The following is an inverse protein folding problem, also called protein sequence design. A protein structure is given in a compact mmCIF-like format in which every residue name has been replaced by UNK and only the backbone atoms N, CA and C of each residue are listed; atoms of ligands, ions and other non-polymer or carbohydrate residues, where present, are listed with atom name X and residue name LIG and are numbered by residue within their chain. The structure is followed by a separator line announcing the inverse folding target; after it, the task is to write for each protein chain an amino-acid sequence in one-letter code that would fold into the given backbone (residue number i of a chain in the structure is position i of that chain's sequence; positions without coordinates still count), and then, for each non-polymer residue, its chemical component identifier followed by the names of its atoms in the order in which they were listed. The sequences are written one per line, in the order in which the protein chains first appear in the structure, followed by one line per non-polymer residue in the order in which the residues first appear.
data_IF_808684528222
#
_entry.id   IF_808684528222
#
_cell.length_a   1.000
_cell.length_b   1.000
_cell.length_c   1.000
_cell.angle_alpha   90.00
_cell.angle_beta   90.00
_cell.angle_gamma   90.00
#
_symmetry.space_group_name_H-M   'P 1'
#
loop_
_entity.id
_entity.type
_entity.pdbx_description
1 polymer ?
#
# COMPACT_ATOMS: atom_id res chain seq x y z
N UNK A 1 20.73 10.73 35.35
CA UNK A 1 20.63 9.69 34.27
C UNK A 1 19.04 10.02 33.88
N UNK A 2 19.21 10.28 32.49
CA UNK A 2 17.45 9.48 31.41
C UNK A 2 17.39 8.29 30.79
N UNK A 3 16.35 8.42 30.47
CA UNK A 3 16.34 7.74 29.29
C UNK A 3 15.41 8.44 28.42
N UNK A 4 16.15 8.28 27.34
CA UNK A 4 16.09 9.25 25.91
C UNK A 4 15.09 8.22 24.60
N UNK A 5 14.12 8.52 24.44
CA UNK A 5 13.55 7.03 23.37
C UNK A 5 13.39 8.07 22.30
N UNK A 6 13.82 7.63 20.80
CA UNK A 6 14.12 8.39 19.81
C UNK A 6 12.67 6.97 18.60
N UNK A 7 12.00 7.99 18.27
CA UNK A 7 10.87 7.50 17.57
C UNK A 7 11.34 7.80 15.99
N UNK A 8 11.86 7.24 15.23
CA UNK A 8 12.01 7.24 13.89
C UNK A 8 10.26 7.25 13.17
N UNK A 9 9.95 7.75 12.18
CA UNK A 9 9.11 7.47 11.66
C UNK A 9 9.39 7.70 10.08
N UNK A 10 8.36 6.51 9.01
CA UNK A 10 9.45 6.19 7.52
C UNK A 10 9.12 7.63 6.67
N UNK A 11 8.52 8.94 6.81
CA UNK A 11 9.00 10.07 6.96
C UNK A 11 9.92 10.69 6.81
N UNK A 12 11.11 10.46 7.96
CA UNK A 12 12.30 10.66 8.13
C UNK A 12 11.79 11.85 9.47
N UNK A 13 10.55 11.89 9.87
CA UNK A 13 10.64 12.34 10.75
C UNK A 13 10.99 11.95 12.27
N UNK A 14 11.43 12.63 13.56
CA UNK A 14 12.10 12.18 14.70
C UNK A 14 11.65 12.88 15.38
N UNK A 15 11.05 12.19 16.77
CA UNK A 15 10.69 12.37 17.60
C UNK A 15 11.09 12.14 19.12
N UNK A 16 12.01 13.41 19.90
CA UNK A 16 12.84 12.58 21.17
C UNK A 16 12.38 12.49 22.19
N UNK A 17 12.22 11.85 23.37
CA UNK A 17 11.06 11.68 24.44
C UNK A 17 12.07 11.29 25.54
N UNK A 18 12.73 12.11 26.41
CA UNK A 18 13.39 12.16 27.51
C UNK A 18 12.21 11.73 28.95
N UNK A 19 13.01 10.79 29.20
CA UNK A 19 12.61 10.37 31.05
C UNK A 19 13.29 9.74 31.85
N UNK A 20 13.10 10.36 33.15
CA UNK A 20 13.67 10.52 34.64
C UNK A 20 13.75 9.36 35.13
N UNK A 21 12.71 8.66 34.93
CA UNK A 21 11.79 7.08 35.03
C UNK A 21 12.09 6.23 34.35
N UNK A 22 13.00 5.10 34.87
CA UNK A 22 13.28 4.00 33.71
C UNK A 22 11.55 3.10 33.56
N UNK A 23 10.97 2.75 34.31
CA UNK A 23 9.98 2.48 34.24
C UNK A 23 8.64 3.40 33.40
N UNK A 24 8.59 4.66 33.57
CA UNK A 24 8.14 5.52 32.64
C UNK A 24 7.93 5.38 31.31
N UNK A 25 9.62 5.31 31.29
CA UNK A 25 10.62 5.50 29.52
C UNK A 25 9.59 3.69 28.93
N UNK A 26 9.76 2.52 29.78
CA UNK A 26 9.56 0.90 29.59
C UNK A 26 8.11 1.28 29.18
N UNK A 27 6.92 2.06 30.29
CA UNK A 27 5.52 1.82 29.40
C UNK A 27 5.38 2.31 28.31
N UNK A 28 6.09 3.75 28.27
CA UNK A 28 5.67 4.73 26.88
C UNK A 28 6.47 3.70 25.69
N UNK A 29 7.97 2.97 25.42
CA UNK A 29 8.06 2.39 24.97
C UNK A 29 6.98 1.28 24.61
N UNK A 30 6.68 0.23 25.31
CA UNK A 30 5.50 -0.49 25.15
C UNK A 30 4.74 -0.33 24.50
N UNK A 31 3.85 0.66 24.54
CA UNK A 31 2.46 1.31 24.33
C UNK A 31 2.85 1.94 23.22
N UNK A 32 3.64 2.53 22.50
CA UNK A 32 4.16 3.34 21.59
C UNK A 32 3.99 1.98 20.41
N UNK A 33 5.03 1.13 20.67
CA UNK A 33 4.89 -0.31 20.14
C UNK A 33 3.92 -1.07 20.04
N UNK A 34 2.67 -0.97 20.98
CA UNK A 34 1.59 -1.71 20.51
C UNK A 34 0.40 -0.68 19.73
N UNK A 35 0.83 0.77 19.84
CA UNK A 35 -0.18 1.59 18.85
C UNK A 35 0.25 1.64 17.70
N UNK A 36 1.69 1.57 17.02
CA UNK A 36 2.07 1.69 16.18
C UNK A 36 2.32 0.17 15.44
N UNK A 37 1.93 -1.25 16.11
CA UNK A 37 1.32 -2.29 15.52
C UNK A 37 -0.17 -2.31 15.54
N UNK A 38 -0.69 -1.24 15.40
CA UNK A 38 -2.14 -1.30 15.07
C UNK A 38 -2.29 -0.08 14.03
N UNK A 39 -1.82 1.03 14.12
CA UNK A 39 -1.44 1.73 12.98
C UNK A 39 -1.03 1.07 11.33
N UNK A 40 -2.37 1.99 10.36
CA UNK A 40 -2.28 1.53 9.03
C UNK A 40 -1.05 1.96 8.66
N UNK A 41 -0.81 0.62 7.44
CA UNK A 41 0.75 1.03 6.83
C UNK A 41 0.76 1.71 5.48
N UNK A 42 -0.36 3.00 5.71
CA UNK A 42 -0.39 4.19 4.94
C UNK A 42 -0.99 5.55 5.64
N UNK A 43 -0.55 5.38 7.08
CA UNK A 43 -0.08 6.67 7.80
C UNK A 43 1.25 6.40 8.04
N UNK A 44 2.04 7.87 8.15
CA UNK A 44 3.04 7.83 8.99
C UNK A 44 3.44 7.36 10.19
N UNK A 45 3.78 5.78 10.16
CA UNK A 45 3.97 5.13 10.92
C UNK A 45 4.87 5.03 11.00
N UNK A 46 5.34 4.68 12.54
CA UNK A 46 6.66 4.49 13.27
C UNK A 46 7.29 3.48 12.78
N UNK A 47 8.75 3.79 11.95
CA UNK A 47 9.93 2.47 11.17
C UNK A 47 10.45 2.19 12.32
N UNK A 48 10.84 2.82 13.62
CA UNK A 48 11.96 2.58 14.26
C UNK A 48 11.82 3.11 15.68
N UNK A 49 12.18 2.72 16.77
CA UNK A 49 12.37 2.95 17.48
C UNK A 49 13.51 2.71 18.39
N UNK A 50 14.86 3.90 19.05
CA UNK A 50 15.83 3.71 19.79
C UNK A 50 15.46 3.89 21.07
N UNK A 51 16.12 3.80 21.88
CA UNK A 51 16.44 3.40 23.52
C UNK A 51 17.93 4.22 23.68
N UNK A 52 18.23 4.99 24.65
CA UNK A 52 19.05 6.09 24.76
C UNK A 52 19.03 5.85 26.45
N UNK A 53 20.43 5.76 27.40
CA UNK A 53 20.62 6.02 28.43
C UNK A 53 21.57 6.95 28.87
N UNK A 54 21.50 8.10 28.90
CA UNK A 54 22.04 9.37 29.07
C UNK A 54 22.40 9.92 30.44
N UNK A 55 23.62 9.96 31.12
CA UNK A 55 23.87 10.40 32.41
C UNK A 55 23.54 11.35 32.79
N UNK A 56 23.44 12.64 31.66
CA UNK A 56 23.17 13.48 32.38
C UNK A 56 22.05 13.93 32.84
N UNK A 57 22.23 14.73 33.92
CA UNK A 57 21.15 15.50 35.38
C UNK A 57 20.41 16.61 34.86
N UNK A 58 20.23 16.73 33.65
CA UNK A 58 19.29 17.61 32.78
C UNK A 58 18.88 17.03 31.57
N UNK A 59 17.10 16.94 31.31
CA UNK A 59 16.71 16.96 30.61
C UNK A 59 17.00 17.33 28.72
N UNK A 60 16.73 18.70 28.83
CA UNK A 60 17.34 19.47 27.58
C UNK A 60 18.88 19.23 27.17
N UNK A 61 20.16 18.72 28.07
CA UNK A 61 21.36 18.08 28.03
C UNK A 61 21.23 16.55 27.54
N UNK A 62 20.61 15.92 27.88
CA UNK A 62 20.35 14.42 27.50
C UNK A 62 19.69 14.38 25.94
N UNK A 63 18.61 15.45 25.73
CA UNK A 63 17.93 15.34 24.55
C UNK A 63 19.18 15.62 23.35
N UNK A 64 19.91 16.84 23.92
CA UNK A 64 21.06 17.63 23.04
C UNK A 64 21.98 15.86 22.65
N UNK A 65 22.22 15.42 23.71
CA UNK A 65 23.61 14.63 23.32
C UNK A 65 22.84 13.76 22.43
N UNK A 66 21.63 13.26 22.62
CA UNK A 66 21.16 11.95 21.40
C UNK A 66 20.98 12.96 20.08
N UNK A 67 20.58 14.07 19.77
CA UNK A 67 20.66 14.86 18.96
C UNK A 67 22.12 14.72 17.82
N UNK A 68 22.97 15.15 18.74
CA UNK A 68 24.42 15.51 18.42
C UNK A 68 25.01 13.82 18.01
N UNK A 69 24.68 12.90 18.63
CA UNK A 69 25.00 11.23 18.14
C UNK A 69 26.23 11.12 19.25
N UNK A 70 26.22 11.84 20.29
CA UNK A 70 27.22 11.71 21.23
C UNK A 70 26.77 10.37 22.44
N UNK A 71 25.59 9.94 22.06
CA UNK A 71 25.15 8.78 23.32
C UNK A 71 24.92 7.04 22.38
N UNK A 72 25.15 6.64 22.63
CA UNK A 72 25.18 5.22 21.77
C UNK A 72 24.07 4.45 22.19
N UNK A 73 23.51 3.87 20.86
CA UNK A 73 21.46 3.37 21.19
C UNK A 73 21.68 2.04 22.12
N UNK A 74 21.14 1.82 23.33
CA UNK A 74 21.22 1.47 24.19
C UNK A 74 20.27 0.00 23.84
N UNK A 75 19.50 0.57 22.91
CA UNK A 75 17.97 -0.76 22.74
C UNK A 75 17.22 -0.22 21.42
N UNK A 76 17.69 -0.93 20.29
CA UNK A 76 16.29 -0.77 19.13
C UNK A 76 15.90 -1.51 18.86
N UNK A 77 14.19 -1.20 17.96
CA UNK A 77 13.20 -2.05 17.62
C UNK A 77 12.93 -1.73 16.30
N UNK A 78 12.64 -2.34 15.71
CA UNK A 78 12.31 -2.29 13.84
C UNK A 78 11.02 -2.61 13.95
N UNK A 79 10.22 -1.55 13.51
CA UNK A 79 8.55 -2.10 13.26
C UNK A 79 8.74 -3.27 11.75
N UNK A 80 9.45 -2.88 10.84
CA UNK A 80 9.34 -3.11 9.56
C UNK A 80 10.64 -4.29 8.97
N UNK A 81 9.96 -5.57 10.13
CA UNK A 81 10.73 -6.87 8.98
C UNK A 81 10.03 -7.73 9.94
N UNK A 82 9.75 -8.78 9.91
CA UNK A 82 9.66 -10.18 9.99
C UNK A 82 11.26 -10.67 10.07
N UNK A 83 11.24 -10.39 11.44
CA UNK A 83 12.99 -10.94 11.06
C UNK A 83 13.57 -11.81 10.84
N UNK A 84 14.18 -12.11 9.94
CA UNK A 84 14.76 -13.70 9.60
C UNK A 84 15.30 -14.09 10.52
N UNK A 85 14.71 -15.73 10.29
CA UNK A 85 14.70 -16.45 11.48
C UNK A 85 16.60 -16.46 11.92
N UNK A 86 17.24 -16.32 10.70
CA UNK A 86 19.05 -16.06 11.12
C UNK A 86 18.84 -15.09 12.20
N UNK A 87 18.75 -14.23 12.08
CA UNK A 87 18.24 -12.92 13.05
C UNK A 87 17.87 -12.83 14.43
N UNK A 88 16.80 -13.98 14.67
CA UNK A 88 15.99 -14.40 15.73
C UNK A 88 17.52 -15.46 16.70
N UNK A 89 17.38 -16.10 15.36
CA UNK A 89 18.38 -17.49 15.61
C UNK A 89 20.33 -17.30 16.30
N UNK A 90 20.05 -16.05 16.31
CA UNK A 90 21.54 -15.37 17.10
C UNK A 90 22.19 -16.24 17.88
N UNK A 91 23.13 -17.18 18.59
CA UNK A 91 23.50 -17.77 19.52
C UNK A 91 23.85 -16.66 20.78
N UNK A 92 22.69 -16.86 21.89
CA UNK A 92 22.83 -16.32 22.86
C UNK A 92 23.28 -17.26 24.05
N UNK A 93 23.49 -16.77 24.80
CA UNK A 93 23.55 -18.06 26.44
C UNK A 93 22.77 -18.49 26.74
N UNK A 94 21.11 -18.43 26.52
CA UNK A 94 20.81 -18.95 26.83
C UNK A 94 19.57 -20.06 25.62
N UNK A 95 20.40 -19.94 24.54
CA UNK A 95 19.98 -21.10 23.36
C UNK A 95 21.02 -22.08 22.45
N UNK A 96 20.75 -22.71 21.98
CA UNK A 96 21.17 -23.72 21.79
C UNK A 96 21.71 -23.20 20.19
N UNK A 97 23.18 -24.06 19.44
CA UNK A 97 23.16 -23.93 18.31
C UNK A 97 22.25 -24.48 17.28
N UNK A 98 21.40 -23.76 16.41
CA UNK A 98 21.14 -24.14 15.92
C UNK A 98 21.76 -24.37 14.34
N UNK A 99 21.73 -25.47 13.29
CA UNK A 99 22.73 -26.05 12.81
C UNK A 99 21.76 -25.22 11.66
N UNK A 100 22.59 -24.49 10.26
CA UNK A 100 22.83 -22.80 9.98
C UNK A 100 22.29 -24.08 8.87
N UNK A 101 22.49 -25.12 8.59
CA UNK A 101 22.14 -25.95 6.71
C UNK A 101 20.18 -26.61 7.45
N UNK A 102 20.14 -26.80 8.69
CA UNK A 102 18.50 -26.93 8.85
C UNK A 102 17.62 -25.58 8.44
N UNK A 103 18.30 -24.28 8.77
CA UNK A 103 17.72 -22.95 8.78
C UNK A 103 17.79 -22.89 7.43
N UNK A 104 18.46 -22.58 6.45
CA UNK A 104 18.96 -22.72 5.11
C UNK A 104 17.88 -23.09 4.04
N UNK A 105 17.93 -24.65 4.51
CA UNK A 105 16.65 -25.98 4.31
C UNK A 105 15.71 -25.41 4.27
N UNK A 106 14.74 -24.55 5.43
CA UNK A 106 13.64 -24.19 5.64
C UNK A 106 13.30 -23.00 4.88
N UNK A 107 14.21 -21.76 4.90
CA UNK A 107 14.41 -20.90 4.14
C UNK A 107 14.26 -21.02 2.67
N UNK A 108 14.56 -22.35 1.89
CA UNK A 108 14.31 -22.51 0.75
C UNK A 108 13.45 -23.45 0.29
N UNK A 109 12.57 -23.77 1.13
CA UNK A 109 11.28 -24.44 1.37
C UNK A 109 9.89 -23.54 1.31
N UNK A 110 10.22 -22.73 2.22
CA UNK A 110 9.45 -21.16 2.16
C UNK A 110 9.47 -20.51 0.95
N UNK A 111 11.09 -20.42 0.36
CA UNK A 111 11.35 -19.58 -1.09
C UNK A 111 10.50 -20.35 -2.48
N UNK A 112 10.47 -21.82 -2.06
CA UNK A 112 9.95 -22.34 -3.18
C UNK A 112 7.91 -22.67 -3.23
N UNK A 113 7.87 -22.78 -1.79
CA UNK A 113 6.29 -22.38 -1.90
C UNK A 113 5.28 -20.95 -1.66
N UNK A 114 7.01 -19.62 -2.27
CA UNK A 114 6.22 -18.28 -2.64
C UNK A 114 6.43 -18.54 -3.80
N UNK A 115 6.64 -19.63 -4.55
CA UNK A 115 6.74 -19.62 -6.20
C UNK A 115 5.17 -20.32 -6.25
N UNK A 116 5.00 -21.27 -5.57
CA UNK A 116 3.47 -22.06 -5.85
C UNK A 116 2.60 -21.10 -5.26
N UNK A 117 2.82 -20.39 -4.40
CA UNK A 117 2.05 -19.36 -3.72
C UNK A 117 1.32 -18.19 -5.31
N UNK A 118 2.45 -17.97 -5.83
CA UNK A 118 2.18 -17.17 -6.76
C UNK A 118 1.07 -17.99 -8.11
N UNK A 119 0.99 -18.70 -8.16
CA UNK A 119 0.36 -19.87 -9.10
C UNK A 119 -1.01 -19.69 -8.55
N UNK A 120 -1.51 -19.85 -7.68
CA UNK A 120 -2.41 -19.86 -6.94
C UNK A 120 -3.23 -18.65 -6.60
N UNK A 121 -2.28 -17.49 -6.39
CA UNK A 121 -2.99 -16.12 -6.25
C UNK A 121 -3.51 -15.89 -7.97
N UNK A 122 -2.86 -16.15 -8.84
CA UNK A 122 -3.01 -16.21 -10.04
C UNK A 122 -3.91 -16.76 -10.35
N UNK A 123 -4.18 -17.96 -10.13
CA UNK A 123 -5.52 -18.72 -10.21
C UNK A 123 -6.80 -18.29 -9.76
N UNK A 124 -6.61 -17.63 -8.70
CA UNK A 124 -7.46 -16.50 -8.38
C UNK A 124 -8.07 -15.54 -8.97
N UNK A 125 -7.04 -14.28 -8.72
CA UNK A 125 -6.84 -13.28 -9.79
C UNK A 125 -7.70 -14.12 -11.39
N UNK A 126 -7.73 -14.35 -11.59
CA UNK A 126 -8.25 -15.08 -13.43
C UNK A 126 -9.57 -15.39 -12.69
N UNK A 127 -10.09 -16.35 -11.62
CA UNK A 127 -11.69 -16.32 -11.04
C UNK A 127 -12.41 -14.81 -11.01
N UNK A 128 -11.77 -14.27 -10.44
CA UNK A 128 -12.16 -12.65 -10.25
C UNK A 128 -12.10 -12.05 -11.15
N UNK A 129 -11.68 -12.13 -12.48
CA UNK A 129 -11.65 -11.47 -14.00
C UNK A 129 -12.55 -12.13 -14.34
N UNK A 130 -12.36 -13.24 -14.84
CA UNK A 130 -13.92 -14.29 -15.64
C UNK A 130 -15.32 -13.65 -14.72
N UNK A 131 -15.47 -13.45 -13.27
CA UNK A 131 -16.64 -13.02 -13.01
C UNK A 131 -17.24 -12.15 -13.47
N UNK A 132 -16.06 -10.70 -13.17
CA UNK A 132 -16.65 -9.48 -13.94
C UNK A 132 -16.45 -9.64 -15.24
N UNK A 133 -15.93 -10.01 -15.80
CA UNK A 133 -16.19 -10.36 -17.57
C UNK A 133 -17.75 -10.95 -18.03
N UNK A 134 -18.24 -11.69 -17.33
CA UNK A 134 -19.57 -12.62 -16.85
C UNK A 134 -20.70 -11.28 -16.75
N UNK A 135 -20.21 -10.89 -15.43
CA UNK A 135 -21.48 -9.97 -14.96
C UNK A 135 -21.22 -8.66 -16.14
N UNK A 136 -20.14 -8.28 -16.56
CA UNK A 136 -20.84 -7.22 -17.74
C UNK A 136 -20.85 -7.40 -18.55
N UNK A 137 -21.10 -8.76 -19.79
CA UNK A 137 -21.24 -9.59 -20.56
C UNK A 137 -22.67 -9.57 -20.75
N UNK A 138 -23.16 -10.51 -19.51
CA UNK A 138 -24.89 -10.65 -19.35
C UNK A 138 -25.30 -9.49 -18.88
N UNK A 139 -24.96 -8.50 -17.93
CA UNK A 139 -25.48 -7.37 -17.38
C UNK A 139 -26.48 -7.94 -16.23
N UNK A 140 -26.31 -8.88 -15.89
CA UNK A 140 -26.74 -9.88 -14.80
C UNK A 140 -25.72 -9.96 -13.37
N UNK A 141 -26.40 -10.18 -12.20
CA UNK A 141 -25.71 -10.68 -11.50
C UNK A 141 -26.56 -11.50 -10.30
N UNK A 142 -25.57 -12.13 -9.62
CA UNK A 142 -26.49 -12.70 -8.39
C UNK A 142 -25.68 -13.05 -7.20
N UNK A 143 -26.10 -13.24 -5.98
CA UNK A 143 -25.25 -13.44 -4.46
C UNK A 143 -24.11 -14.69 -5.21
N UNK A 144 -24.59 -15.65 -6.12
CA UNK A 144 -23.64 -16.19 -6.06
C UNK A 144 -22.35 -16.03 -6.28
N UNK A 145 -22.10 -15.29 -7.22
CA UNK A 145 -21.43 -14.20 -8.38
C UNK A 145 -20.11 -13.46 -6.71
N UNK A 146 -20.98 -12.88 -5.99
CA UNK A 146 -20.37 -12.52 -4.59
C UNK A 146 -19.72 -13.59 -4.36
N UNK A 147 -19.66 -14.60 -3.42
CA UNK A 147 -20.01 -15.58 -3.16
C UNK A 147 -18.29 -16.23 -3.82
N UNK A 148 -18.78 -16.60 -5.18
CA UNK A 148 -17.22 -16.29 -5.43
C UNK A 148 -16.18 -15.55 -5.26
N UNK A 149 -16.03 -14.05 -5.57
CA UNK A 149 -15.38 -13.24 -5.91
C UNK A 149 -15.27 -12.99 -4.49
N UNK A 150 -16.49 -13.23 -2.87
CA UNK A 150 -15.29 -13.20 -1.92
C UNK A 150 -14.27 -13.87 -1.64
N UNK A 151 -14.60 -15.88 -1.99
CA UNK A 151 -13.63 -16.85 -1.80
C UNK A 151 -12.58 -16.46 -2.47
N UNK A 152 -12.49 -15.97 -3.83
CA UNK A 152 -11.36 -15.48 -4.49
C UNK A 152 -10.23 -14.61 -3.41
N UNK A 153 -11.09 -13.58 -3.28
CA UNK A 153 -10.27 -12.50 -2.46
C UNK A 153 -9.53 -12.25 -1.05
N UNK A 154 -10.40 -13.79 -0.12
CA UNK A 154 -9.83 -14.50 1.02
C UNK A 154 -8.62 -15.58 0.89
N UNK A 155 -8.85 -15.70 -0.56
CA UNK A 155 -7.57 -16.61 -0.63
C UNK A 155 -6.41 -15.68 -0.90
N UNK A 156 -6.79 -15.02 -1.62
CA UNK A 156 -5.84 -14.06 -2.02
C UNK A 156 -4.94 -13.17 -0.72
N UNK A 157 -6.05 -12.77 -0.06
CA UNK A 157 -5.61 -12.21 1.22
C UNK A 157 -4.59 -13.42 2.67
N UNK A 158 -5.47 -14.11 2.37
CA UNK A 158 -4.87 -15.17 3.56
C UNK A 158 -3.65 -15.68 3.08
N UNK A 159 -2.80 -15.84 1.68
CA UNK A 159 -1.74 -16.51 1.09
C UNK A 159 -0.52 -15.34 1.05
N UNK A 160 -0.88 -13.79 1.73
CA UNK A 160 0.04 -12.81 1.03
C UNK A 160 1.28 -12.45 2.30
N UNK A 161 0.78 -12.62 3.75
CA UNK A 161 0.86 -12.13 4.68
C UNK A 161 2.24 -13.11 4.97
N UNK A 162 2.24 -14.66 4.67
CA UNK A 162 3.03 -15.45 4.73
C UNK A 162 4.01 -15.07 3.95
N UNK A 163 3.94 -14.86 2.74
CA UNK A 163 5.35 -14.37 1.67
C UNK A 163 5.50 -13.28 1.37
N UNK A 164 6.05 -12.35 2.64
CA UNK A 164 5.84 -10.67 2.34
C UNK A 164 5.19 -10.54 1.43
N UNK A 165 4.06 -10.24 0.83
CA UNK A 165 3.18 -9.40 0.08
C UNK A 165 2.02 -8.96 0.53
N UNK A 166 2.48 -7.63 1.26
CA UNK A 166 1.56 -7.16 2.75
C UNK A 166 0.47 -5.89 1.58
N UNK A 167 0.76 -5.61 0.78
CA UNK A 167 -0.35 -5.19 -0.42
C UNK A 167 -1.18 -5.94 -1.18
N UNK A 168 -0.38 -7.04 -1.40
CA UNK A 168 -1.72 -8.03 -1.54
C UNK A 168 -2.60 -8.64 -0.60
N UNK A 169 -2.25 -8.60 0.64
CA UNK A 169 -3.24 -9.11 1.57
C UNK A 169 -3.48 -7.44 2.01
N UNK A 170 -3.56 -6.48 1.97
CA UNK A 170 -4.35 -5.38 2.62
C UNK A 170 -5.54 -4.88 0.81
N UNK A 171 -4.83 -5.59 0.01
CA UNK A 171 -6.03 -5.18 -1.65
C UNK A 171 -7.09 -6.06 -1.27
N UNK A 172 -6.53 -7.82 -0.86
CA UNK A 172 -7.54 -8.50 -0.53
C UNK A 172 -8.41 -8.94 0.57
N UNK A 173 -8.15 -7.52 1.37
CA UNK A 173 -8.57 -7.36 2.90
C UNK A 173 -9.74 -6.66 2.53
N UNK A 174 -9.58 -5.35 1.32
CA UNK A 174 -10.10 -4.35 1.12
C UNK A 174 -11.16 -5.12 0.22
N UNK A 175 -10.61 -5.86 -0.65
CA UNK A 175 -11.88 -6.40 -1.77
C UNK A 175 -13.07 -6.98 -0.89
N UNK A 176 -12.75 -8.20 0.01
CA UNK A 176 -13.54 -8.79 0.95
C UNK A 176 -14.61 -7.90 1.68
N UNK A 177 -13.77 -6.66 2.50
CA UNK A 177 -14.69 -5.99 2.64
C UNK A 177 -16.20 -5.33 2.52
N UNK A 178 -15.55 -4.48 0.68
CA UNK A 178 -16.35 -4.06 0.18
C UNK A 178 -17.17 -5.37 -0.12
N UNK A 179 -17.10 -6.49 -0.62
CA UNK A 179 -17.85 -7.66 -1.31
C UNK A 179 -18.69 -7.93 -0.43
N UNK A 180 -18.84 -8.05 0.79
CA UNK A 180 -19.66 -8.01 1.52
C UNK A 180 -20.22 -6.97 2.28
N UNK A 181 -19.53 -5.70 2.00
CA UNK A 181 -20.82 -4.65 2.10
C UNK A 181 -22.05 -4.83 1.25
N UNK A 182 -21.14 -5.04 0.05
CA UNK A 182 -22.25 -5.04 -1.23
C UNK A 182 -23.26 -6.26 -0.97
N UNK A 183 -22.94 -7.52 -0.53
CA UNK A 183 -24.02 -8.52 0.10
C UNK A 183 -24.75 -7.85 0.97
N UNK A 184 -24.68 -7.71 1.71
CA UNK A 184 -25.90 -6.64 3.01
C UNK A 184 -26.96 -5.54 2.02
N UNK A 185 -26.41 -5.38 1.59
CA UNK A 185 -26.97 -3.55 0.16
C UNK A 185 -28.01 -4.67 -0.43
N UNK A 186 -28.82 -5.77 -0.36
CA UNK A 186 -29.41 -7.04 -1.37
C UNK A 186 -29.15 -7.00 -2.12
N UNK A 187 -27.36 -7.39 -2.59
CA UNK A 187 -27.16 -7.50 -3.38
C UNK A 187 -27.16 -7.19 -4.66
N UNK A 188 -27.07 -5.69 -4.81
CA UNK A 188 -27.08 -5.09 -6.04
C UNK A 188 -25.82 -4.20 -6.32
N UNK A 189 -25.25 -4.95 -7.16
CA UNK A 189 -23.83 -4.19 -7.80
C UNK A 189 -24.60 -3.59 -8.91
N UNK A 190 -24.68 -1.93 -8.81
CA UNK A 190 -24.54 -1.25 -9.80
C UNK A 190 -23.15 -1.53 -10.62
N UNK A 191 -22.80 -0.28 -11.61
CA UNK A 191 -21.53 0.28 -12.96
C UNK A 191 -21.02 1.00 -12.16
N UNK A 192 -20.92 1.37 -10.76
CA UNK A 192 -20.18 2.12 -9.89
C UNK A 192 -19.45 0.69 -8.96
N UNK A 193 -20.14 -0.24 -8.43
CA UNK A 193 -20.15 -1.06 -7.92
C UNK A 193 -18.41 -2.01 -8.47
N UNK A 194 -19.36 -2.48 -10.28
CA UNK A 194 -18.42 -3.25 -10.73
C UNK A 194 -16.88 -2.35 -11.48
N UNK A 195 -17.07 -1.21 -11.16
CA UNK A 195 -15.79 -0.36 -11.67
C UNK A 195 -14.66 -0.48 -10.37
N UNK A 196 -15.39 -0.40 -9.23
CA UNK A 196 -14.59 -0.18 -8.23
C UNK A 196 -13.60 -1.53 -7.80
N UNK A 197 -14.54 -2.91 -7.93
CA UNK A 197 -14.54 -4.28 -7.82
C UNK A 197 -12.94 -4.57 -9.07
N UNK A 198 -13.38 -3.84 -10.08
CA UNK A 198 -12.34 -3.63 -11.80
C UNK A 198 -11.21 -3.15 -11.05
N UNK A 199 -11.42 -2.15 -10.32
CA UNK A 199 -9.72 -1.42 -9.83
C UNK A 199 -8.93 -2.26 -8.53
N UNK A 200 -9.69 -2.47 -7.98
CA UNK A 200 -9.18 -3.72 -7.05
C UNK A 200 -8.25 -4.67 -7.70
N UNK A 201 -9.30 -5.42 -8.36
CA UNK A 201 -8.75 -6.78 -9.22
C UNK A 201 -7.61 -6.65 -10.48
N UNK A 202 -7.57 -5.09 -10.85
CA UNK A 202 -6.52 -4.87 -11.35
C UNK A 202 -5.12 -4.22 -10.66
N UNK A 203 -5.39 -3.62 -9.48
CA UNK A 203 -4.50 -3.67 -8.52
C UNK A 203 -3.39 -4.64 -7.90
N UNK A 204 -4.24 -5.61 -7.74
CA UNK A 204 -3.86 -7.39 -7.36
C UNK A 204 -2.79 -7.58 -8.43
N UNK A 205 -4.02 -7.42 -9.39
CA UNK A 205 -3.09 -8.22 -11.08
C UNK A 205 -1.34 -7.46 -11.15
N UNK A 206 -1.12 -5.86 -10.88
CA UNK A 206 -0.37 -5.31 -11.03
C UNK A 206 0.76 -5.72 -10.00
N UNK A 207 0.26 -6.10 -8.57
CA UNK A 207 1.40 -6.27 -7.39
C UNK A 207 1.50 -7.72 -8.34
N UNK A 208 0.50 -8.76 -8.25
CA UNK A 208 1.24 -10.28 -8.54
C UNK A 208 2.16 -10.07 -9.86
N UNK A 209 2.08 -9.06 -11.32
CA UNK A 209 2.94 -9.23 -12.28
C UNK A 209 4.38 -8.36 -12.05
N UNK A 210 4.42 -7.53 -11.06
CA UNK A 210 5.53 -6.66 -10.92
C UNK A 210 5.90 -7.51 -9.64
N UNK A 211 5.74 -8.15 -8.42
CA UNK A 211 6.35 -9.15 -7.38
C UNK A 211 6.48 -8.64 -6.02
N UNK A 212 5.28 -6.97 -6.33
CA UNK A 212 5.57 -6.20 -5.42
C UNK A 212 5.37 -6.97 -4.02
N UNK A 213 6.54 -6.70 -3.14
CA UNK A 213 6.61 -7.22 -1.89
C UNK A 213 7.13 -6.04 -0.70
N UNK A 214 7.06 -6.37 0.65
CA UNK A 214 6.47 -5.81 1.45
C UNK A 214 5.97 -4.68 1.52
N UNK A 215 6.20 -3.77 2.07
CA UNK A 215 4.92 -2.13 1.81
C UNK A 215 5.19 -1.67 0.18
N UNK A 216 5.72 -2.71 -0.89
CA UNK A 216 5.99 -2.25 -2.25
C UNK A 216 6.74 -0.82 -2.64
N UNK A 217 7.58 -0.04 -1.60
CA UNK A 217 7.90 0.96 -1.56
C UNK A 217 7.15 2.21 -2.56
N UNK A 218 8.21 2.99 -2.98
CA UNK A 218 7.40 4.42 -4.06
C UNK A 218 6.27 3.75 -5.05
N UNK A 219 6.56 2.65 -5.81
CA UNK A 219 5.86 2.02 -6.44
C UNK A 219 4.35 1.65 -6.21
N UNK A 220 4.67 0.82 -4.98
CA UNK A 220 3.24 0.16 -4.08
C UNK A 220 2.36 1.38 -3.47
N UNK A 221 2.95 2.52 -3.43
CA UNK A 221 2.38 3.61 -2.54
C UNK A 221 1.39 4.28 -3.69
N UNK A 222 2.34 4.45 -4.72
CA UNK A 222 1.46 5.33 -6.18
C UNK A 222 0.56 4.24 -6.99
N UNK A 223 0.41 3.34 -6.54
CA UNK A 223 -0.24 2.19 -7.05
C UNK A 223 -1.63 2.50 -6.45
N UNK A 224 -1.64 2.58 -4.58
CA UNK A 224 -2.98 2.43 -4.01
C UNK A 224 -3.20 4.26 -3.59
N UNK A 225 -2.64 4.95 -4.32
CA UNK A 225 -2.96 5.96 -4.35
C UNK A 225 -3.93 6.53 -5.46
N UNK A 226 -3.64 5.77 -6.95
CA UNK A 226 -4.36 5.61 -8.14
C UNK A 226 -5.39 4.91 -7.43
N UNK A 227 -5.34 3.90 -6.85
CA UNK A 227 -6.57 3.43 -6.57
C UNK A 227 -7.52 3.96 -5.78
N UNK A 228 -7.15 4.42 -5.26
CA UNK A 228 -8.18 5.53 -4.01
C UNK A 228 -8.94 6.66 -4.90
N UNK A 229 -7.79 7.10 -5.90
CA UNK A 229 -8.64 8.15 -6.75
C UNK A 229 -9.64 7.18 -7.47
N UNK A 230 -9.26 6.29 -8.35
CA UNK A 230 -10.36 4.88 -8.76
C UNK A 230 -11.39 5.27 -8.80
N UNK A 231 -11.57 4.65 -6.94
CA UNK A 231 -12.54 4.07 -5.89
C UNK A 231 -13.49 5.23 -5.69
N UNK A 232 -12.62 6.49 -5.39
CA UNK A 232 -12.98 8.00 -4.79
C UNK A 232 -14.58 8.50 -5.94
N UNK A 233 -14.08 8.38 -7.23
CA UNK A 233 -15.01 8.95 -8.70
C UNK A 233 -14.11 10.37 -8.76
N UNK A 234 -14.36 10.65 -10.07
CA UNK A 234 -13.37 11.88 -10.35
C UNK A 234 -14.50 13.49 -9.14
N UNK A 235 -13.23 13.41 -9.08
CA UNK A 235 -12.99 14.87 -7.66
C UNK A 235 -13.85 15.96 -8.67
N UNK A 236 -14.69 16.68 -8.71
CA UNK A 236 -14.65 18.37 -9.27
C UNK A 236 -14.18 19.13 -8.42
N UNK A 237 -12.74 19.49 -9.10
CA UNK A 237 -11.93 20.52 -9.12
C UNK A 237 -12.42 21.78 -9.15
N UNK A 238 -13.00 22.23 -8.35
CA UNK A 238 -12.81 23.87 -8.34
C UNK A 238 -11.76 24.32 -8.35
N UNK A 239 -11.04 25.49 -9.58
CA UNK A 239 -10.22 26.18 -9.49
C UNK A 239 -9.44 26.70 -8.57
N UNK A 240 -8.81 26.51 -7.96
CA UNK A 240 -8.03 26.89 -6.81
C UNK A 240 -6.90 27.69 -7.81
N UNK A 241 -6.63 29.34 -8.12
CA UNK A 241 -5.68 29.64 -8.65
C UNK A 241 -4.36 30.11 -8.07
N UNK A 242 -3.25 29.66 -8.62
CA UNK A 242 -1.94 30.04 -8.81
C UNK A 242 -0.82 30.28 -7.85
N UNK A 243 0.55 30.53 -8.11
CA UNK A 243 1.18 31.81 -8.50
C UNK A 243 1.81 31.32 -10.26
N UNK A 244 1.21 32.52 -10.56
CA UNK A 244 2.41 32.45 -11.93
C UNK A 244 3.96 33.20 -11.92
N UNK A 245 4.73 32.67 -12.25
CA UNK A 245 6.04 33.59 -12.20
C UNK A 245 6.25 33.51 -13.60
N UNK A 246 6.22 34.60 -14.22
CA UNK A 246 7.11 35.62 -14.51
C UNK A 246 8.20 35.16 -15.87
N UNK A 247 7.70 34.70 -17.42
CA UNK A 247 8.73 34.52 -17.95
C UNK A 247 8.60 36.00 -18.83
N UNK A 248 8.77 37.08 -19.36
CA UNK A 248 8.58 38.25 -19.91
C UNK A 248 8.28 38.27 -21.71
N UNK A 249 7.40 39.18 -21.66
CA UNK A 249 6.96 39.74 -22.91
C UNK A 249 8.61 39.89 -23.35
N UNK A 250 7.93 39.79 -24.73
CA UNK A 250 8.09 40.80 -26.05
C UNK A 250 7.09 40.15 -26.98
N UNK A 251 6.90 41.51 -28.13
CA UNK A 251 6.01 40.80 -29.33
C UNK A 251 6.57 42.06 -30.50
N UNK A 252 5.80 42.42 -31.32
CA UNK A 252 4.80 41.71 -32.01
C UNK A 252 4.70 41.50 -33.63
N UNK A 253 3.75 41.27 -34.20
CA UNK A 253 3.66 41.49 -35.67
C UNK A 253 3.73 40.27 -36.93
N UNK A 254 2.89 39.59 -36.91
CA UNK A 254 2.21 39.86 -38.78
C UNK A 254 0.96 39.07 -38.70
N UNK A 255 0.05 39.97 -39.19
CA UNK A 255 -1.49 39.60 -40.03
C UNK A 255 -0.78 38.60 -41.08
N UNK A 256 -1.99 37.94 -41.83
CA UNK A 256 -3.36 38.45 -42.49
C UNK A 256 -3.90 36.95 -42.52
N UNK A 257 -5.72 37.06 -42.80
CA UNK A 257 -6.44 36.17 -44.16
C UNK A 257 -7.17 34.75 -43.77
N UNK A 258 -8.09 35.21 -43.18
CA UNK A 258 -9.59 34.78 -43.24
C UNK A 258 -9.81 34.25 -44.58
N UNK A 259 -11.31 33.81 -44.40
CA UNK A 259 -12.60 32.90 -44.98
C UNK A 259 -12.26 31.35 -44.65
N UNK A 260 -13.41 30.59 -44.20
CA UNK A 260 -14.87 30.73 -44.53
C UNK A 260 -15.00 29.85 -45.84
N UNK A 261 -15.11 28.57 -45.64
CA UNK A 261 -15.99 27.31 -46.42
C UNK A 261 -16.45 26.24 -46.22
N UNK A 262 -17.51 25.70 -45.96
CA UNK A 262 -18.57 25.12 -46.53
C UNK A 262 -18.21 23.22 -45.84
N UNK A 263 -18.96 22.95 -45.25
CA UNK A 263 -20.10 22.63 -44.91
C UNK A 263 -20.56 22.12 -46.41
N UNK A 264 -20.74 20.74 -46.41
CA UNK A 264 -21.20 19.97 -47.67
C UNK A 264 -20.61 18.70 -47.42
N UNK A 265 -20.68 17.50 -46.86
CA UNK A 265 -20.28 16.09 -46.85
C UNK A 265 -21.48 15.26 -46.02
N UNK A 266 -22.95 15.05 -46.46
CA UNK A 266 -23.62 14.53 -45.62
C UNK A 266 -24.87 14.07 -46.09
N UNK A 267 -24.45 14.30 -47.44
CA UNK A 267 -25.45 13.87 -48.25
C UNK A 267 -25.29 12.65 -49.07
N UNK A 268 -24.11 12.27 -49.26
CA UNK A 268 -23.46 11.23 -50.37
C UNK A 268 -23.25 9.67 -49.71
N UNK A 269 -23.38 9.71 -48.18
CA UNK A 269 -23.29 8.27 -47.36
C UNK A 269 -24.29 7.86 -47.91
N UNK A 270 -25.89 8.02 -47.59
CA UNK A 270 -27.09 7.51 -47.60
C UNK A 270 -27.58 6.60 -48.99
N UNK A 271 -26.67 6.92 -49.72
CA UNK A 271 -27.26 6.41 -51.60
C UNK A 271 -26.32 5.04 -51.81
N UNK A 272 -25.61 4.48 -50.95
CA UNK A 272 -24.97 3.16 -51.18
C UNK A 272 -25.03 1.73 -50.50
N UNK A 273 -25.87 1.54 -49.54
CA UNK A 273 -26.65 0.44 -49.29
C UNK A 273 -27.68 -0.02 -49.04
N UNK A 274 -28.26 0.15 -50.14
CA UNK A 274 -29.65 -0.46 -50.69
C UNK A 274 -30.45 -0.81 -52.13
N UNK A 275 -29.15 -1.90 -51.98
CA UNK A 275 -29.50 -2.77 -53.27
C UNK A 275 -28.44 -3.72 -53.59
N UNK A 276 -28.39 -4.68 -52.69
CA UNK A 276 -28.28 -6.07 -53.96
C UNK A 276 -28.22 -7.33 -52.76
#
# INVERSE_FOLDING_TARGET
MFHVINILRKSGLSELHAFAEKQKASAFWTGTITEAEKQHPYQDHVEKLRLFICDEEEESLALKAVEEDQVTVKKEYILTNHPRLQDIAQPSSKNPPIDWNTISGAEAEIARMGDSYQEWAKADLKRLQDRINIIKETNSFDLSDLDVMTEASYSIKSLGGSFDYHILTFLGDRLVTYLDTAKSKEGKLGKREIHVISAYVSAIKIVLLKQIKGDGGPMGQKLLENLKTVISGPRKETPTSLPKDTIKEEAPLAKTETQDSNAASQEELAKMFQKT
#
